data_IF_679145490539
#
_entry.id   IF_679145490539
#
_cell.length_a   1.000
_cell.length_b   1.000
_cell.length_c   1.000
_cell.angle_alpha   90.00
_cell.angle_beta   90.00
_cell.angle_gamma   90.00
#
_symmetry.space_group_name_H-M   'P 1'
#
loop_
_entity.id
_entity.type
_entity.pdbx_description
1 polymer ?
#
# COMPACT_ATOMS: atom_id res chain seq x y z
N UNK A 1 -0.79 8.64 -13.23
CA UNK A 1 -2.57 9.00 -13.52
C UNK A 1 -3.34 9.22 -12.29
N UNK A 2 -4.34 9.54 -12.47
CA UNK A 2 -4.92 9.25 -11.27
C UNK A 2 -6.73 8.34 -11.35
N UNK A 3 -6.92 8.70 -9.77
CA UNK A 3 -8.02 7.98 -9.53
C UNK A 3 -9.21 7.46 -10.84
N UNK A 4 -9.61 6.59 -11.25
CA UNK A 4 -10.45 6.44 -12.17
C UNK A 4 -9.90 6.56 -13.83
N UNK A 5 -8.17 6.79 -13.96
CA UNK A 5 -7.76 6.73 -15.17
C UNK A 5 -6.90 6.26 -15.42
N UNK A 6 -6.85 4.84 -16.20
CA UNK A 6 -6.46 3.88 -16.88
C UNK A 6 -5.18 4.47 -17.92
N UNK A 7 -4.36 3.24 -18.50
CA UNK A 7 -3.23 3.40 -19.11
C UNK A 7 -4.02 3.20 -21.07
N UNK A 8 -4.75 2.50 -20.82
CA UNK A 8 -5.36 2.16 -22.09
C UNK A 8 -6.02 3.13 -22.84
N UNK A 9 -5.72 3.18 -23.91
CA UNK A 9 -6.36 3.89 -25.55
C UNK A 9 -7.69 3.66 -25.87
N UNK A 10 -8.59 4.06 -26.62
CA UNK A 10 -9.75 4.04 -26.53
C UNK A 10 -9.70 2.60 -28.12
N UNK A 11 -10.54 1.65 -27.21
CA UNK A 11 -10.47 0.04 -28.74
C UNK A 11 -9.31 -1.10 -27.52
N UNK A 12 -8.34 -0.33 -26.54
CA UNK A 12 -7.87 -1.51 -25.84
C UNK A 12 -8.73 -2.32 -24.70
N UNK A 13 -8.41 -3.34 -24.47
CA UNK A 13 -8.79 -3.41 -23.01
C UNK A 13 -7.67 -4.58 -22.44
N UNK A 14 -7.85 -4.96 -21.43
CA UNK A 14 -6.80 -5.35 -20.65
C UNK A 14 -7.12 -7.42 -20.49
N UNK A 15 -6.12 -7.63 -21.56
CA UNK A 15 -6.94 -8.95 -21.39
C UNK A 15 -6.31 -9.96 -20.50
N UNK A 16 -4.83 -9.97 -20.42
CA UNK A 16 -4.42 -10.47 -18.97
C UNK A 16 -3.28 -9.51 -17.70
N UNK A 17 -3.38 -10.56 -16.92
CA UNK A 17 -2.68 -10.08 -15.59
C UNK A 17 -1.56 -11.26 -15.37
N UNK A 18 0.21 -11.24 -15.87
CA UNK A 18 0.94 -12.13 -15.44
C UNK A 18 1.92 -11.90 -14.18
N UNK A 19 1.32 -12.93 -13.34
CA UNK A 19 2.55 -12.95 -12.08
C UNK A 19 3.41 -13.81 -12.21
N UNK A 20 5.05 -13.25 -12.15
CA UNK A 20 6.03 -14.29 -12.06
C UNK A 20 5.68 -15.39 -10.79
N UNK A 21 5.59 -17.16 -11.09
CA UNK A 21 5.64 -17.50 -9.88
C UNK A 21 6.69 -17.52 -8.99
N UNK A 22 7.77 -17.12 -8.83
CA UNK A 22 8.67 -16.61 -7.43
C UNK A 22 7.76 -15.83 -6.87
N UNK A 23 7.15 -14.81 -7.67
CA UNK A 23 6.62 -13.51 -6.75
C UNK A 23 4.91 -14.14 -5.59
N UNK A 24 4.65 -15.41 -6.14
CA UNK A 24 3.29 -16.07 -5.33
C UNK A 24 4.11 -17.03 -4.17
N UNK A 25 5.48 -16.59 -3.77
CA UNK A 25 6.72 -17.62 -2.76
C UNK A 25 6.52 -16.39 -2.19
N UNK A 26 6.37 -15.26 -1.88
CA UNK A 26 7.07 -13.86 -1.14
C UNK A 26 6.26 -13.82 -0.17
N UNK A 27 6.49 -13.82 1.54
CA UNK A 27 6.51 -13.17 2.07
C UNK A 27 5.47 -11.98 2.22
N UNK A 28 4.63 -12.07 2.83
CA UNK A 28 3.17 -10.49 2.12
C UNK A 28 2.45 -10.33 3.50
N UNK A 29 2.39 -9.22 3.51
CA UNK A 29 1.98 -8.53 4.78
C UNK A 29 0.50 -7.58 4.23
N UNK A 30 -0.82 -7.80 4.34
CA UNK A 30 -1.98 -6.82 4.11
C UNK A 30 -3.22 -6.13 4.79
N UNK A 31 -3.13 -5.20 5.29
CA UNK A 31 -4.13 -4.14 6.00
C UNK A 31 -4.82 -3.68 5.07
N UNK A 32 -6.30 -3.35 5.01
CA UNK A 32 -7.45 -2.72 4.74
C UNK A 32 -8.24 -2.65 6.08
N UNK A 33 -8.71 -1.03 5.46
CA UNK A 33 -9.85 -0.72 6.32
C UNK A 33 -10.69 0.41 5.79
N UNK A 34 -11.94 0.21 6.15
CA UNK A 34 -13.02 0.52 5.31
C UNK A 34 -14.20 1.27 6.40
N UNK A 35 -15.20 2.37 6.66
CA UNK A 35 -15.96 2.73 7.85
C UNK A 35 -17.07 1.63 8.02
N UNK A 36 -17.22 0.93 7.09
CA UNK A 36 -18.50 -0.20 7.32
C UNK A 36 -17.69 -1.27 6.42
N UNK A 37 -18.34 -2.42 7.29
CA UNK A 37 -17.51 -3.81 6.77
C UNK A 37 -17.94 -4.23 5.38
N UNK A 38 -18.70 -3.52 4.73
CA UNK A 38 -19.16 -3.34 3.19
C UNK A 38 -19.03 -2.49 2.54
N UNK A 39 -17.88 -1.47 2.87
CA UNK A 39 -17.68 -0.16 2.68
C UNK A 39 -16.69 0.14 2.02
N UNK A 40 -16.25 1.45 0.72
CA UNK A 40 -15.76 1.18 -0.21
C UNK A 40 -14.22 1.25 1.04
N UNK A 41 -12.96 0.66 0.42
CA UNK A 41 -11.18 0.96 0.70
C UNK A 41 -10.78 2.27 1.33
N UNK A 42 -10.93 3.03 2.59
CA UNK A 42 -10.57 3.99 3.31
C UNK A 42 -9.12 4.09 3.01
N UNK A 43 -8.44 2.91 3.56
CA UNK A 43 -6.84 2.83 3.74
C UNK A 43 -6.72 1.05 2.77
N UNK A 44 -5.84 1.01 2.17
CA UNK A 44 -5.08 0.03 2.26
C UNK A 44 -3.58 -0.09 2.38
N UNK A 45 -2.64 -0.73 2.39
CA UNK A 45 -1.52 -1.03 2.46
C UNK A 45 -0.86 -2.89 2.31
N UNK A 46 0.18 -2.89 1.45
CA UNK A 46 0.36 -3.88 1.08
C UNK A 46 2.33 -4.27 1.67
N UNK A 47 2.61 -5.22 2.12
CA UNK A 47 3.95 -5.02 2.53
C UNK A 47 4.56 -6.47 1.44
N UNK A 48 5.85 -6.77 1.07
CA UNK A 48 6.44 -7.52 0.34
C UNK A 48 7.91 -7.90 0.66
N UNK A 49 8.32 -9.02 1.46
CA UNK A 49 9.65 -9.30 1.33
C UNK A 49 10.09 -9.27 0.23
N UNK A 50 11.40 -8.99 -0.41
CA UNK A 50 12.12 -8.85 -1.51
C UNK A 50 12.91 -10.01 -1.28
N UNK A 51 13.26 -10.94 -2.15
CA UNK A 51 14.93 -12.16 -2.22
C UNK A 51 15.69 -11.64 -1.13
N UNK A 52 16.18 -9.58 -1.41
CA UNK A 52 17.09 -9.72 -0.69
C UNK A 52 17.05 -9.24 0.86
N UNK A 53 16.13 -9.57 1.28
CA UNK A 53 15.31 -9.18 3.14
C UNK A 53 15.34 -8.01 2.99
N UNK A 54 14.56 -6.92 1.94
CA UNK A 54 14.16 -5.88 1.89
C UNK A 54 12.68 -5.83 1.56
N UNK A 55 11.95 -4.37 2.03
CA UNK A 55 10.57 -4.77 1.89
C UNK A 55 10.33 -3.56 0.28
N UNK A 56 9.44 -4.26 -0.22
CA UNK A 56 8.45 -3.33 -1.09
C UNK A 56 6.86 -3.66 -0.39
N UNK A 57 6.73 -1.69 -0.10
CA UNK A 57 5.89 -1.42 0.62
C UNK A 57 4.35 -0.74 -0.41
N UNK A 58 3.65 -1.09 -0.90
CA UNK A 58 2.60 -0.66 -1.49
C UNK A 58 1.37 -0.01 -0.91
N UNK A 59 1.08 1.46 -0.66
CA UNK A 59 -0.01 2.69 -0.26
C UNK A 59 -0.77 2.83 -1.23
N UNK A 60 -2.68 2.25 -0.89
CA UNK A 60 -3.42 3.02 -2.15
C UNK A 60 -4.49 2.82 -1.03
N UNK A 61 -6.07 3.00 -1.88
CA UNK A 61 -7.18 3.18 -1.28
C UNK A 61 -7.78 4.06 -1.01
N UNK A 62 -6.64 5.21 -0.01
CA UNK A 62 -7.27 6.73 0.38
C UNK A 62 -6.10 7.18 -0.29
N UNK A 63 -5.74 7.00 -1.34
CA UNK A 63 -4.89 8.19 -2.26
C UNK A 63 -5.06 7.91 -3.41
N UNK A 64 -4.98 9.27 -4.38
CA UNK A 64 -5.49 9.15 -5.87
C UNK A 64 -4.39 8.39 -6.86
N UNK A 65 -3.49 7.69 -6.47
CA UNK A 65 -2.75 7.06 -7.13
C UNK A 65 -1.69 5.89 -6.26
N UNK A 66 -1.76 4.65 -7.01
CA UNK A 66 -1.11 3.90 -5.06
C UNK A 66 0.67 4.10 -5.82
N UNK A 67 1.00 4.29 -4.42
CA UNK A 67 2.37 4.75 -4.31
C UNK A 67 3.06 3.98 -3.35
N UNK A 68 4.37 3.45 -4.26
CA UNK A 68 5.32 2.70 -3.94
C UNK A 68 6.28 2.86 -3.51
N UNK A 69 6.88 2.17 -1.72
CA UNK A 69 7.74 2.67 -1.20
C UNK A 69 9.23 1.01 -1.24
N UNK A 70 10.12 1.40 -1.85
CA UNK A 70 11.28 0.68 -1.85
C UNK A 70 11.89 0.57 -0.53
N UNK A 71 12.57 -0.59 0.53
CA UNK A 71 13.34 -0.49 1.20
C UNK A 71 14.29 -1.26 0.56
N UNK A 72 15.80 -1.37 0.70
CA UNK A 72 16.64 -2.59 0.56
C UNK A 72 16.80 -3.54 1.56
N UNK A 73 16.72 -2.48 2.64
CA UNK A 73 16.62 -3.69 3.92
C UNK A 73 15.30 -3.37 4.54
N UNK A 74 15.04 -4.31 5.80
CA UNK A 74 13.70 -4.45 6.02
C UNK A 74 14.02 -3.23 7.19
N UNK A 75 12.70 -2.25 6.93
CA UNK A 75 13.06 -1.04 8.01
C UNK A 75 12.09 -1.61 9.15
N UNK A 76 12.68 -0.58 10.45
CA UNK A 76 12.08 -0.45 11.69
C UNK A 76 10.43 -0.05 11.76
N UNK A 77 9.29 -0.22 12.33
CA UNK A 77 8.24 0.52 12.03
C UNK A 77 7.79 1.77 12.22
N UNK A 78 8.44 2.51 12.88
CA UNK A 78 9.02 3.79 12.68
C UNK A 78 9.48 4.25 11.70
N UNK A 79 10.45 3.76 10.65
CA UNK A 79 10.74 4.15 9.58
C UNK A 79 10.23 3.56 8.43
N UNK A 80 9.29 2.89 8.46
CA UNK A 80 8.09 2.95 7.30
C UNK A 80 7.37 3.82 7.68
N UNK A 81 6.48 4.19 8.80
CA UNK A 81 5.91 4.94 9.05
C UNK A 81 6.08 6.15 8.19
N UNK A 82 7.46 6.79 8.81
CA UNK A 82 8.17 7.95 8.26
C UNK A 82 8.37 8.25 6.93
N UNK A 83 8.74 6.78 6.32
CA UNK A 83 8.85 7.25 5.18
C UNK A 83 7.54 7.40 3.75
N UNK A 84 6.15 6.31 4.81
CA UNK A 84 5.13 7.09 3.89
C UNK A 84 4.61 7.94 4.01
N UNK A 85 5.07 9.06 5.15
CA UNK A 85 4.37 10.18 5.26
C UNK A 85 5.50 11.21 4.63
N UNK A 86 6.49 10.78 4.55
CA UNK A 86 7.39 11.86 3.87
C UNK A 86 7.55 11.80 1.69
N UNK A 87 7.07 10.44 1.70
CA UNK A 87 6.58 10.14 0.75
C UNK A 87 5.29 10.41 -0.78
N UNK A 88 4.16 10.75 0.50
CA UNK A 88 2.63 10.78 0.32
C UNK A 88 2.09 12.31 0.44
N UNK A 89 2.22 13.24 -0.25
CA UNK A 89 1.99 14.82 -0.29
C UNK A 89 0.20 14.80 0.25
N UNK A 90 0.63 15.55 0.87
CA UNK A 90 -1.13 15.95 1.73
C UNK A 90 -2.12 15.91 1.11
N UNK A 91 -1.86 16.88 -0.06
CA UNK A 91 -3.10 17.41 -0.93
C UNK A 91 -3.39 15.76 -2.00
N UNK A 92 -3.00 14.51 -1.99
CA UNK A 92 -3.11 13.44 -3.01
C UNK A 92 -4.05 12.85 -1.62
N UNK A 93 -4.01 13.09 -0.67
CA UNK A 93 -4.92 12.03 0.11
C UNK A 93 -6.86 12.27 -0.39
N UNK A 94 -7.79 11.55 -0.43
CA UNK A 94 -8.47 11.94 -0.63
C UNK A 94 -9.90 12.46 0.47
N UNK A 95 -10.17 13.14 -0.08
CA UNK A 95 -11.55 13.85 1.16
C UNK A 95 -12.58 13.87 0.70
N UNK A 96 -13.49 12.64 1.01
CA UNK A 96 -15.07 12.07 0.88
C UNK A 96 -15.57 11.30 1.79
N UNK A 97 -16.93 10.89 1.42
CA UNK A 97 -17.21 10.56 2.61
C UNK A 97 -17.07 9.13 3.46
N UNK A 98 -15.69 8.66 2.85
CA UNK A 98 -14.97 7.39 3.03
C UNK A 98 -13.87 7.50 3.71
N UNK A 99 -13.63 8.68 4.02
CA UNK A 99 -12.69 9.53 5.64
C UNK A 99 -12.09 10.36 5.06
N UNK A 100 -11.58 10.99 5.87
CA UNK A 100 -10.95 12.22 5.74
C UNK A 100 -9.31 12.07 5.78
N UNK A 101 -8.89 12.99 5.12
CA UNK A 101 -7.21 12.97 4.58
C UNK A 101 -6.68 12.86 5.63
N UNK A 102 -6.85 13.97 7.07
CA UNK A 102 -6.08 13.28 8.34
C UNK A 102 -6.37 11.68 8.62
N UNK A 103 -7.01 11.06 8.57
CA UNK A 103 -7.91 9.87 9.50
C UNK A 103 -7.44 8.90 8.12
N UNK A 104 -7.25 8.94 7.11
CA UNK A 104 -6.12 7.93 6.04
C UNK A 104 -4.80 8.16 6.30
N UNK A 105 -4.13 9.09 6.74
CA UNK A 105 -2.71 9.35 6.66
C UNK A 105 -2.71 8.36 8.48
N UNK A 106 -3.25 8.76 9.09
CA UNK A 106 -2.82 8.26 10.33
C UNK A 106 -2.93 6.68 10.40
N UNK A 107 -3.94 6.32 9.62
CA UNK A 107 -4.12 5.13 9.50
C UNK A 107 -3.57 4.21 8.59
N UNK A 108 -3.09 4.99 7.61
CA UNK A 108 -1.64 4.61 6.64
C UNK A 108 -0.78 4.10 7.15
N UNK A 109 0.10 5.33 8.31
CA UNK A 109 1.27 5.06 8.88
C UNK A 109 1.26 4.39 9.94
N UNK A 110 -0.20 3.81 10.19
CA UNK A 110 -0.03 2.38 11.76
C UNK A 110 0.14 0.83 10.34
N UNK A 111 -0.82 1.25 9.56
CA UNK A 111 -0.50 -0.23 8.51
C UNK A 111 0.69 -0.45 8.26
N UNK A 112 1.59 1.19 7.66
CA UNK A 112 2.94 0.78 7.61
C UNK A 112 3.84 0.15 8.89
N UNK A 113 3.67 0.81 9.84
CA UNK A 113 4.40 0.33 10.68
C UNK A 113 4.08 -1.25 11.07
N UNK A 114 2.98 -1.81 11.24
CA UNK A 114 2.44 -2.80 11.89
C UNK A 114 2.94 -3.91 10.85
N UNK A 115 3.00 -3.87 9.31
CA UNK A 115 3.27 -4.54 8.05
C UNK A 115 4.82 -4.30 8.23
N UNK A 116 5.71 -3.83 8.53
CA UNK A 116 6.85 -3.54 9.33
C UNK A 116 6.98 -4.29 10.30
N UNK A 117 6.35 -4.62 11.42
CA UNK A 117 6.83 -5.68 12.70
C UNK A 117 6.47 -6.73 11.80
N UNK A 118 5.27 -7.08 11.84
CA UNK A 118 5.21 -8.45 11.22
C UNK A 118 5.74 -9.37 10.24
N UNK A 119 6.03 -8.55 9.20
CA UNK A 119 7.32 -9.34 8.49
C UNK A 119 8.70 -9.22 8.81
N UNK A 120 8.93 -8.80 10.20
CA UNK A 120 10.37 -8.19 10.80
C UNK A 120 10.40 -9.81 11.90
N UNK A 121 9.21 -10.41 12.14
CA UNK A 121 8.99 -11.99 12.61
C UNK A 121 9.28 -13.28 12.19
N UNK A 122 10.20 -13.75 12.12
CA UNK A 122 10.47 -15.20 12.37
C UNK A 122 8.76 -16.23 11.27
N UNK A 123 9.37 -16.65 10.10
CA UNK A 123 8.34 -17.26 9.60
C UNK A 123 7.87 -18.86 10.30
N UNK A 124 6.66 -18.96 10.90
CA UNK A 124 6.28 -20.02 11.74
C UNK A 124 6.25 -21.15 11.13
#
# INVERSE_FOLDING_TARGET
RDAGVNALAPGELLRAIRIPADRLRRRTAFRRISLSPMGRTGALAIGTLTPGGGLDLTVSGGVRRPVRIAFPTLPTPQEAAQAVDAAIPAETWFDDLHGAPAWRRAVTLDFAAEIAAELGEPAE
#
